data_IF_607236400480
#
_entry.id   IF_607236400480
#
_cell.length_a   1.000
_cell.length_b   1.000
_cell.length_c   1.000
_cell.angle_alpha   90.00
_cell.angle_beta   90.00
_cell.angle_gamma   90.00
#
_symmetry.space_group_name_H-M   'P 1'
#
loop_
_entity.id
_entity.type
_entity.pdbx_description
1 polymer ?
#
# COMPACT_ATOMS: atom_id res chain seq x y z
N UNK A 1 -28.83 15.45 -7.82
CA UNK A 1 -27.38 14.92 -8.23
C UNK A 1 -26.97 13.68 -7.47
N UNK A 2 -26.98 12.21 -7.25
CA UNK A 2 -26.17 11.01 -6.59
C UNK A 2 -24.64 11.61 -6.67
N UNK A 3 -24.13 11.66 -5.39
CA UNK A 3 -23.00 12.13 -5.01
C UNK A 3 -22.07 10.74 -5.60
N UNK A 4 -21.76 10.90 -6.78
CA UNK A 4 -21.15 9.68 -7.85
C UNK A 4 -19.32 9.67 -7.26
N UNK A 5 -19.29 10.09 -6.36
CA UNK A 5 -17.74 10.15 -5.61
C UNK A 5 -17.59 8.45 -5.06
N UNK A 6 -16.37 8.17 -5.18
CA UNK A 6 -16.29 6.57 -4.59
C UNK A 6 -14.76 7.13 -4.10
N UNK A 7 -14.14 6.42 -2.57
CA UNK A 7 -12.57 6.42 -2.48
C UNK A 7 -11.84 5.62 -3.37
N UNK A 8 -10.79 6.12 -3.61
CA UNK A 8 -10.46 5.34 -4.69
C UNK A 8 -8.59 5.64 -4.30
N UNK A 9 -7.99 4.34 -4.40
CA UNK A 9 -6.39 4.37 -4.80
C UNK A 9 -5.70 3.76 -5.77
N UNK A 10 -4.75 3.72 -6.18
CA UNK A 10 -3.85 2.71 -6.88
C UNK A 10 -2.54 1.66 -6.07
N UNK A 11 -2.83 0.85 -6.43
CA UNK A 11 -1.80 -0.45 -5.89
C UNK A 11 -1.20 -1.33 -6.82
N UNK A 12 -0.42 -1.79 -6.31
CA UNK A 12 0.15 -3.16 -6.62
C UNK A 12 -0.02 -4.20 -5.78
N UNK A 13 -0.95 -5.38 -6.41
CA UNK A 13 -0.85 -6.61 -4.87
C UNK A 13 -0.06 -7.34 -5.03
N UNK A 14 0.45 -7.98 -4.11
CA UNK A 14 1.27 -9.13 -3.15
C UNK A 14 1.22 -10.32 -3.47
N UNK A 15 1.75 -11.39 -4.07
CA UNK A 15 1.74 -12.78 -3.85
C UNK A 15 1.13 -13.32 -2.74
N UNK A 16 0.82 -14.39 -3.01
CA UNK A 16 0.10 -14.96 -2.00
C UNK A 16 0.82 -15.93 -0.96
N UNK A 17 2.28 -16.33 -1.32
CA UNK A 17 3.29 -16.82 -0.79
C UNK A 17 3.88 -15.56 0.27
N UNK A 18 4.06 -14.28 -0.63
CA UNK A 18 4.45 -13.04 0.60
C UNK A 18 3.37 -12.76 1.57
N UNK A 19 2.43 -12.61 1.37
CA UNK A 19 1.17 -12.73 2.61
C UNK A 19 1.11 -13.31 3.38
N UNK A 20 1.80 -14.91 3.41
CA UNK A 20 1.59 -15.83 4.32
C UNK A 20 3.54 -15.93 4.64
N UNK A 21 4.36 -15.54 4.40
CA UNK A 21 5.36 -15.14 5.25
C UNK A 21 5.00 -13.69 5.93
N UNK A 22 4.18 -12.71 5.43
CA UNK A 22 3.98 -11.14 6.23
C UNK A 22 3.01 -12.03 7.24
N UNK A 23 1.91 -12.95 7.10
CA UNK A 23 1.13 -13.55 8.14
C UNK A 23 2.27 -13.77 9.63
N UNK A 24 2.86 -15.02 9.08
CA UNK A 24 3.89 -15.10 10.44
C UNK A 24 4.45 -14.63 11.30
N UNK A 25 4.69 -13.24 10.04
CA UNK A 25 5.81 -12.47 10.68
C UNK A 25 4.71 -11.26 11.87
N UNK A 26 3.15 -10.97 11.24
CA UNK A 26 2.22 -10.27 11.78
C UNK A 26 2.03 -11.18 13.38
N UNK A 27 1.83 -12.51 13.44
CA UNK A 27 1.56 -13.34 14.22
C UNK A 27 2.68 -13.41 15.28
N UNK A 28 3.58 -13.43 15.60
CA UNK A 28 5.13 -12.96 16.20
C UNK A 28 4.92 -11.97 16.79
N UNK A 29 4.72 -10.56 15.84
CA UNK A 29 4.46 -9.31 16.32
C UNK A 29 3.14 -9.50 17.24
N UNK A 30 2.05 -10.03 16.86
CA UNK A 30 0.95 -9.93 17.90
C UNK A 30 1.24 -10.64 19.46
N UNK A 31 1.73 -11.73 19.27
CA UNK A 31 2.68 -12.10 20.97
C UNK A 31 2.98 -11.01 21.92
N UNK A 32 3.97 -10.55 21.04
CA UNK A 32 4.76 -9.23 21.69
C UNK A 32 4.43 -7.84 21.69
N UNK A 33 3.43 -7.68 21.18
CA UNK A 33 2.32 -6.50 21.06
C UNK A 33 1.09 -6.35 21.06
N UNK A 34 0.37 -7.23 22.33
CA UNK A 34 -0.84 -7.37 22.39
C UNK A 34 -1.88 -6.84 22.71
N UNK A 35 -1.51 -5.50 22.36
CA UNK A 35 -2.62 -4.18 22.25
C UNK A 35 -2.26 -3.39 21.69
N UNK A 36 -3.16 -2.46 21.42
CA UNK A 36 -3.10 -1.17 20.90
C UNK A 36 -2.61 -0.62 19.31
N UNK A 37 -2.87 -2.02 18.81
CA UNK A 37 -2.78 -2.45 17.16
C UNK A 37 -3.79 -2.39 16.67
N UNK A 38 -4.49 -2.27 15.49
CA UNK A 38 -5.20 -2.75 14.68
C UNK A 38 -4.30 -3.32 13.26
N UNK A 39 -3.82 -4.97 13.33
CA UNK A 39 -3.75 -4.84 12.21
C UNK A 39 -4.33 -5.20 10.97
N UNK A 40 -3.34 -5.13 9.77
CA UNK A 40 -4.19 -5.30 8.96
C UNK A 40 -4.37 -6.74 8.10
N UNK A 41 -5.53 -7.09 7.88
CA UNK A 41 -6.27 -8.17 7.23
C UNK A 41 -5.21 -8.71 6.28
N UNK A 42 -4.41 -9.76 5.79
CA UNK A 42 -3.28 -10.43 5.20
C UNK A 42 -3.96 -10.14 3.75
N UNK A 43 -5.42 -10.84 3.17
CA UNK A 43 -6.24 -10.62 2.28
C UNK A 43 -5.92 -8.79 1.79
N UNK A 44 -6.20 -7.97 2.63
CA UNK A 44 -5.67 -6.76 2.33
C UNK A 44 -4.41 -5.91 2.35
N UNK A 45 -3.48 -6.65 2.30
CA UNK A 45 -1.85 -6.34 2.05
C UNK A 45 -1.81 -6.26 0.16
N UNK A 46 -1.08 -4.76 0.25
CA UNK A 46 -0.82 -4.41 -0.96
C UNK A 46 0.23 -3.54 -0.81
N UNK A 47 0.77 -2.56 -1.86
CA UNK A 47 1.77 -1.72 -1.73
C UNK A 47 0.63 -0.72 -2.53
N UNK A 48 0.94 0.41 -1.59
CA UNK A 48 -0.23 1.49 -2.35
C UNK A 48 0.64 2.83 -2.85
N UNK A 49 0.55 3.01 -4.47
CA UNK A 49 0.85 3.84 -5.51
C UNK A 49 0.86 4.62 -5.03
N UNK A 50 -1.06 5.61 -5.13
CA UNK A 50 -1.22 6.45 -4.95
C UNK A 50 -2.64 6.73 -4.49
N UNK A 51 -2.98 7.12 -2.95
CA UNK A 51 -4.50 7.66 -3.05
C UNK A 51 -4.96 8.89 -3.81
N UNK A 52 -6.23 8.50 -4.31
CA UNK A 52 -6.76 9.45 -4.77
C UNK A 52 -7.94 10.33 -3.95
N UNK A 53 -8.53 9.15 -3.00
CA UNK A 53 -9.59 9.65 -2.03
C UNK A 53 -10.71 10.18 -3.00
N UNK A 54 -11.79 10.64 -2.57
CA UNK A 54 -12.74 10.84 -3.20
C UNK A 54 -12.49 11.26 -5.08
N UNK A 55 -13.04 10.53 -5.21
CA UNK A 55 -13.10 10.19 -7.53
C UNK A 55 -14.39 10.26 -8.04
N UNK A 56 -14.75 10.91 -9.02
CA UNK A 56 -15.82 10.64 -9.82
C UNK A 56 -15.90 9.40 -9.99
N UNK A 57 -16.74 8.60 -10.14
CA UNK A 57 -17.18 6.98 -10.94
C UNK A 57 -17.03 7.10 -12.60
N UNK A 58 -18.01 8.19 -12.84
CA UNK A 58 -18.04 8.35 -14.37
C UNK A 58 -16.35 8.91 -15.08
N UNK A 59 -15.49 9.44 -13.98
CA UNK A 59 -14.09 9.49 -14.54
C UNK A 59 -13.24 8.04 -14.64
N UNK A 60 -13.75 7.17 -14.48
CA UNK A 60 -12.66 5.54 -14.51
C UNK A 60 -12.35 5.74 -15.55
N UNK A 61 -13.20 5.60 -16.83
CA UNK A 61 -13.11 5.56 -18.03
C UNK A 61 -11.54 6.06 -18.65
N UNK A 62 -11.48 7.27 -17.97
CA UNK A 62 -10.99 8.55 -18.48
C UNK A 62 -9.10 8.41 -17.68
N UNK A 63 -8.97 8.39 -16.70
CA UNK A 63 -7.66 7.91 -15.92
C UNK A 63 -7.38 6.29 -16.63
N UNK A 64 -8.49 5.07 -16.75
CA UNK A 64 -7.69 4.55 -17.45
C UNK A 64 -6.93 4.43 -18.42
N UNK A 65 -7.81 5.31 -19.48
CA UNK A 65 -7.38 5.37 -20.94
C UNK A 65 -6.35 6.11 -20.79
N UNK A 66 -5.73 7.21 -20.26
CA UNK A 66 -4.47 8.03 -19.92
C UNK A 66 -3.44 6.82 -19.59
N UNK A 67 -3.89 6.45 -18.51
CA UNK A 67 -2.32 5.38 -17.82
C UNK A 67 -1.91 3.89 -18.56
N UNK A 68 -3.36 3.23 -19.18
CA UNK A 68 -2.67 1.86 -19.71
C UNK A 68 -1.44 1.94 -20.93
N UNK A 69 -1.95 3.00 -21.54
CA UNK A 69 -0.77 2.91 -22.38
C UNK A 69 1.00 3.22 -22.26
N UNK A 70 0.89 4.22 -21.32
CA UNK A 70 2.03 3.94 -20.64
C UNK A 70 2.79 2.94 -19.58
N UNK A 71 1.87 2.45 -18.67
CA UNK A 71 1.99 1.06 -17.21
C UNK A 71 1.77 -0.22 -18.15
N UNK A 72 1.18 -0.55 -19.21
CA UNK A 72 1.42 -1.44 -20.20
C UNK A 72 3.08 -1.90 -20.94
N UNK A 73 3.87 -0.20 -21.42
CA UNK A 73 4.60 -0.45 -21.89
C UNK A 73 5.91 -1.34 -20.42
N UNK A 74 5.54 -1.32 -19.41
CA UNK A 74 6.44 -1.38 -18.39
C UNK A 74 6.69 -2.85 -18.07
N UNK A 75 7.91 -3.25 -18.05
CA UNK A 75 8.05 -4.76 -17.93
C UNK A 75 8.13 -5.17 -16.51
N UNK A 76 7.34 -6.56 -16.68
CA UNK A 76 7.15 -7.62 -15.12
C UNK A 76 8.77 -7.20 -14.25
N UNK A 77 8.61 -6.94 -13.16
CA UNK A 77 9.56 -6.60 -12.29
C UNK A 77 9.58 -7.78 -10.91
N UNK A 78 10.25 -7.51 -9.84
CA UNK A 78 10.24 -7.93 -8.92
C UNK A 78 10.59 -6.88 -7.64
N UNK A 79 9.24 -7.21 -6.27
CA UNK A 79 10.10 -6.55 -5.27
C UNK A 79 10.13 -7.21 -4.06
N UNK A 80 11.63 -6.71 -3.42
CA UNK A 80 11.80 -7.42 -1.91
C UNK A 80 11.14 -6.94 -1.06
N UNK A 81 10.73 -7.61 0.11
CA UNK A 81 9.98 -7.32 1.09
C UNK A 81 11.40 -7.32 2.20
N UNK A 82 11.41 -6.37 3.33
CA UNK A 82 12.50 -6.60 3.63
C UNK A 82 12.28 -5.15 4.69
N UNK A 83 12.58 -5.79 6.22
CA UNK A 83 12.73 -4.49 7.57
C UNK A 83 11.49 -4.25 7.43
N UNK A 84 11.66 -3.65 9.14
CA UNK A 84 10.46 -3.06 9.44
C UNK A 84 10.51 -1.37 9.88
N UNK A 85 9.64 -0.78 10.01
CA UNK A 85 9.68 0.83 10.38
C UNK A 85 8.37 0.93 10.92
N UNK A 86 8.15 2.28 11.23
CA UNK A 86 6.76 3.27 11.63
C UNK A 86 7.02 4.93 11.16
N UNK A 87 5.51 4.79 11.23
CA UNK A 87 5.30 6.16 10.77
C UNK A 87 4.60 6.99 12.09
N UNK A 88 4.81 8.36 12.38
CA UNK A 88 6.19 9.16 11.70
C UNK A 88 7.40 8.89 12.29
N UNK A 89 7.15 8.08 13.78
CA UNK A 89 8.53 8.03 14.01
C UNK A 89 8.35 7.04 15.12
N UNK A 90 9.43 6.39 16.06
CA UNK A 90 9.38 5.33 16.98
C UNK A 90 8.67 6.11 18.25
N UNK A 91 9.14 6.89 18.51
CA UNK A 91 8.66 8.03 19.56
C UNK A 91 6.93 7.94 19.91
N UNK A 92 6.13 8.11 18.41
CA UNK A 92 4.80 8.70 18.26
C UNK A 92 3.82 7.39 17.15
N UNK A 93 4.68 6.19 17.09
CA UNK A 93 3.96 5.42 15.97
C UNK A 93 2.26 5.17 15.64
N UNK A 94 2.13 6.02 14.19
CA UNK A 94 0.91 5.22 13.56
C UNK A 94 0.61 4.32 13.17
N UNK A 95 1.60 3.80 12.42
CA UNK A 95 1.59 3.12 10.87
C UNK A 95 2.80 2.01 11.32
N UNK A 96 2.27 0.64 11.15
CA UNK A 96 4.01 -0.03 11.19
C UNK A 96 3.85 -0.76 9.77
N UNK A 97 4.78 -0.64 9.13
CA UNK A 97 4.97 -1.11 7.76
C UNK A 97 6.52 -2.07 7.50
N UNK A 98 6.49 -2.70 6.49
CA UNK A 98 7.03 -3.80 5.48
C UNK A 98 8.13 -3.03 4.83
N UNK A 99 9.34 -2.88 4.34
CA UNK A 99 10.07 -1.57 3.41
C UNK A 99 9.89 -2.40 2.04
N UNK A 100 10.33 -2.41 1.43
CA UNK A 100 10.52 -2.88 -0.39
C UNK A 100 11.90 -2.25 -0.64
N UNK A 101 12.58 -3.40 -1.14
CA UNK A 101 13.68 -2.81 -2.08
C UNK A 101 13.18 -3.17 -3.36
N UNK A 102 13.31 -2.36 -4.38
CA UNK A 102 12.52 -2.07 -5.79
C UNK A 102 13.37 -1.07 -6.96
N UNK A 103 12.86 -1.84 -8.26
CA UNK A 103 13.77 -1.49 -9.63
C UNK A 103 12.93 -0.52 -9.72
N UNK A 104 14.01 0.43 -10.45
CA UNK A 104 14.04 1.60 -11.04
C UNK A 104 12.58 2.13 -11.54
N UNK A 105 11.87 0.84 -12.59
CA UNK A 105 11.02 1.23 -12.76
C UNK A 105 9.32 1.41 -11.76
N UNK A 106 9.39 0.42 -10.98
CA UNK A 106 8.96 1.21 -10.06
C UNK A 106 8.13 2.51 -9.44
N UNK A 107 9.31 3.31 -9.43
CA UNK A 107 9.31 4.57 -9.25
C UNK A 107 9.01 5.59 -10.86
N UNK A 108 9.30 4.78 -11.53
CA UNK A 108 8.38 5.14 -12.94
C UNK A 108 7.24 5.08 -13.41
N UNK A 109 6.61 4.13 -12.78
CA UNK A 109 5.26 3.60 -12.77
C UNK A 109 4.55 4.66 -11.57
N UNK A 110 5.41 5.01 -10.32
CA UNK A 110 4.80 6.04 -9.51
C UNK A 110 4.62 7.25 -10.49
N UNK A 111 5.44 7.57 -10.93
CA UNK A 111 5.37 9.15 -11.72
C UNK A 111 4.25 9.53 -13.09
N UNK A 112 4.15 8.29 -13.71
CA UNK A 112 3.14 8.15 -14.28
C UNK A 112 1.67 8.23 -13.98
N UNK A 113 1.81 7.67 -12.64
CA UNK A 113 0.25 7.73 -12.21
C UNK A 113 0.02 9.26 -11.16
N UNK A 114 1.26 9.36 -10.93
CA UNK A 114 0.94 11.09 -10.43
C UNK A 114 0.86 12.24 -11.40
N UNK A 115 1.52 12.02 -12.32
CA UNK A 115 1.38 12.75 -13.57
C UNK A 115 -0.28 12.71 -14.31
N UNK A 116 -0.59 11.54 -14.34
CA UNK A 116 -2.23 11.86 -14.75
C UNK A 116 -2.91 11.72 -13.19
N UNK A 117 -3.09 11.68 -12.27
CA UNK A 117 -3.83 12.25 -11.23
C UNK A 117 -3.92 13.84 -11.43
N UNK A 118 -2.22 14.46 -11.35
CA UNK A 118 -2.06 15.88 -11.02
C UNK A 118 -3.25 16.26 -12.97
N UNK A 119 -3.15 16.05 -13.54
CA UNK A 119 -4.29 16.37 -15.00
C UNK A 119 -5.62 16.04 -14.87
N UNK A 120 -6.01 15.52 -13.84
CA UNK A 120 -7.61 15.14 -13.16
C UNK A 120 -7.69 16.50 -11.97
N UNK A 121 -6.49 16.62 -11.78
CA UNK A 121 -7.04 18.04 -10.49
C UNK A 121 -6.53 17.13 -8.92
N UNK A 122 -5.47 15.89 -8.79
CA UNK A 122 -5.25 15.77 -7.95
C UNK A 122 -4.19 16.06 -7.40
N UNK A 123 -3.80 16.65 -6.51
CA UNK A 123 -2.18 16.91 -6.23
C UNK A 123 -1.29 16.12 -6.06
N UNK A 124 -0.10 16.19 -6.43
CA UNK A 124 0.97 15.11 -6.08
C UNK A 124 1.30 15.34 -4.60
N UNK A 125 1.85 14.09 -4.20
CA UNK A 125 2.36 13.68 -2.94
C UNK A 125 3.66 14.98 -2.81
N UNK A 126 3.23 15.42 -1.64
CA UNK A 126 3.85 16.37 -0.74
C UNK A 126 5.69 15.66 -0.59
N UNK A 127 5.33 14.55 -0.05
CA UNK A 127 6.43 13.67 0.37
C UNK A 127 7.04 12.67 -0.64
N UNK A 128 8.76 12.43 -0.83
CA UNK A 128 9.48 11.53 -1.85
C UNK A 128 8.51 10.31 -1.89
N UNK A 129 8.50 9.15 -2.68
CA UNK A 129 8.07 8.14 -2.94
C UNK A 129 9.06 7.13 -2.10
N UNK A 130 7.93 6.88 -1.05
CA UNK A 130 8.48 5.80 -0.11
C UNK A 130 7.62 4.31 -0.30
N UNK A 131 7.99 3.96 -0.69
CA UNK A 131 7.24 2.53 -1.19
C UNK A 131 7.41 1.30 0.34
N UNK A 132 6.01 0.99 0.74
CA UNK A 132 5.92 -0.01 1.91
C UNK A 132 4.46 -0.41 1.96
N UNK A 133 4.37 -1.93 2.73
CA UNK A 133 3.80 -2.48 3.01
C UNK A 133 3.03 -2.23 4.24
N UNK A 134 1.57 -1.52 4.56
CA UNK A 134 1.32 -1.38 5.85
C UNK A 134 0.61 -2.39 6.11
N UNK A 135 1.32 -2.66 7.61
CA UNK A 135 0.55 -4.12 8.66
C UNK A 135 -0.20 -4.26 9.71
N UNK A 136 -0.05 -2.62 10.19
CA UNK A 136 -0.52 -2.10 11.46
C UNK A 136 -0.71 -0.87 11.62
N UNK A 137 -1.95 -0.27 12.25
CA UNK A 137 -2.13 0.99 12.37
C UNK A 137 -2.16 0.61 13.95
N UNK A 138 -1.50 1.78 14.70
CA UNK A 138 -1.80 1.82 16.43
C UNK A 138 -2.96 2.96 16.58
N UNK A 139 -3.51 2.70 17.42
CA UNK A 139 -4.58 3.37 18.25
C UNK A 139 -4.73 4.62 18.90
N UNK A 140 -4.92 5.30 18.72
CA UNK A 140 -4.70 6.55 19.02
C UNK A 140 -4.93 6.91 20.89
N UNK A 141 -5.67 5.82 21.26
CA UNK A 141 -5.78 5.57 22.79
C UNK A 141 -4.51 4.74 23.13
N UNK A 142 -3.68 4.00 22.45
CA UNK A 142 -2.72 3.21 23.22
C UNK A 142 -1.90 3.76 23.91
N UNK A 143 -1.42 3.13 25.17
CA UNK A 143 -0.71 3.53 26.03
C UNK A 143 1.24 3.25 25.97
N UNK A 144 1.08 2.51 24.95
CA UNK A 144 2.21 1.41 24.65
C UNK A 144 3.15 2.04 24.14
N UNK A 145 3.08 3.36 23.06
CA UNK A 145 3.51 3.75 21.72
C UNK A 145 5.09 4.16 21.59
N UNK A 146 5.59 3.93 22.87
CA UNK A 146 7.66 3.52 23.02
C UNK A 146 7.79 2.39 22.82
N UNK A 147 6.77 1.19 23.46
CA UNK A 147 7.07 -0.08 23.58
C UNK A 147 7.04 -0.47 21.90
N UNK A 148 5.96 -0.47 21.64
CA UNK A 148 5.84 -0.58 20.03
C UNK A 148 6.55 0.04 19.33
N UNK A 149 7.48 1.30 18.83
CA UNK A 149 8.63 1.95 18.51
C UNK A 149 9.54 1.22 18.96
N UNK A 150 9.96 0.98 19.96
CA UNK A 150 11.25 0.19 20.31
C UNK A 150 11.02 -1.54 19.53
N UNK A 151 9.94 -2.38 19.85
CA UNK A 151 10.13 -3.78 19.51
C UNK A 151 9.89 -3.56 17.89
N UNK A 152 9.26 -2.77 17.12
CA UNK A 152 9.45 -2.25 16.02
C UNK A 152 10.72 -2.25 15.34
N UNK A 153 11.63 -1.10 16.10
CA UNK A 153 12.97 -0.73 15.44
C UNK A 153 14.05 -1.83 15.86
N UNK A 154 13.97 -2.90 16.67
CA UNK A 154 14.95 -3.68 16.99
C UNK A 154 14.64 -4.82 16.23
N UNK A 155 14.02 -4.86 15.79
CA UNK A 155 13.28 -6.06 14.52
C UNK A 155 13.82 -5.94 13.19
N UNK A 156 15.02 -6.67 13.43
CA UNK A 156 15.87 -6.86 12.13
C UNK A 156 15.67 -8.06 11.02
N UNK A 157 15.02 -8.21 10.34
CA UNK A 157 14.55 -8.81 9.43
C UNK A 157 15.53 -9.10 8.29
N UNK A 158 16.13 -9.77 7.71
CA UNK A 158 16.58 -9.67 6.09
C UNK A 158 15.32 -9.46 5.33
N UNK A 159 15.73 -10.18 4.06
CA UNK A 159 14.94 -10.50 2.84
C UNK A 159 13.52 -11.64 3.58
N UNK A 160 12.23 -11.05 3.51
CA UNK A 160 11.59 -11.67 3.93
C UNK A 160 10.58 -12.60 3.17
N UNK A 161 10.36 -11.64 1.76
CA UNK A 161 9.98 -12.43 0.76
C UNK A 161 10.11 -11.81 -0.59
N UNK A 162 10.16 -12.16 -1.78
CA UNK A 162 10.06 -11.75 -3.49
C UNK A 162 8.67 -12.08 -3.96
N UNK A 163 8.32 -10.98 -4.47
CA UNK A 163 6.89 -10.71 -5.06
C UNK A 163 7.18 -10.70 -6.62
N UNK A 164 6.40 -10.90 -7.00
CA UNK A 164 6.53 -10.85 -8.84
C UNK A 164 5.15 -9.75 -8.95
N UNK A 165 5.84 -8.24 -9.66
CA UNK A 165 4.88 -7.56 -9.88
C UNK A 165 4.70 -7.89 -11.29
N UNK A 166 2.92 -7.93 -11.83
CA UNK A 166 2.33 -8.56 -13.01
C UNK A 166 1.24 -7.16 -13.61
N UNK A 167 1.10 -6.76 -12.29
CA UNK A 167 -0.02 -5.56 -12.68
C UNK A 167 -0.40 -4.55 -11.89
N UNK A 168 -0.66 -3.50 -12.23
CA UNK A 168 -1.03 -2.11 -10.87
C UNK A 168 -2.88 -2.44 -11.31
N UNK A 169 -3.94 -2.36 -10.44
CA UNK A 169 -4.92 -2.28 -10.09
C UNK A 169 -5.02 -0.64 -9.34
N UNK A 170 -6.39 -0.30 -9.93
CA UNK A 170 -6.72 0.91 -9.61
C UNK A 170 -8.17 0.35 -8.58
N UNK A 171 -8.62 0.56 -7.26
CA UNK A 171 -8.68 -0.28 -6.06
C UNK A 171 -10.50 1.11 -5.87
N UNK A 172 -11.60 0.97 -5.79
CA UNK A 172 -12.49 1.43 -4.61
C UNK A 172 -12.18 0.67 -3.12
N UNK A 173 -12.13 1.53 -2.46
CA UNK A 173 -12.37 1.42 -0.98
C UNK A 173 -13.28 1.82 -0.13
N UNK A 174 -14.25 0.61 -0.53
CA UNK A 174 -15.33 1.16 1.09
C UNK A 174 -14.84 0.34 2.39
N UNK A 175 -15.44 1.55 3.21
CA UNK A 175 -15.00 1.24 4.76
C UNK A 175 -16.04 0.58 5.47
N UNK A 176 -15.54 -0.44 6.09
CA UNK A 176 -16.91 -0.75 7.17
C UNK A 176 -16.45 -0.96 7.96
N UNK A 177 -17.19 -1.21 9.58
CA UNK A 177 -16.87 -1.31 10.71
C UNK A 177 -15.83 -2.32 11.15
N UNK A 178 -15.65 -3.56 10.27
CA UNK A 178 -14.69 -4.18 10.67
C UNK A 178 -13.72 -4.45 9.72
N UNK A 179 -13.41 -3.36 8.66
CA UNK A 179 -12.19 -2.94 8.38
C UNK A 179 -12.54 -2.25 6.88
N UNK A 180 -11.50 -1.80 5.72
CA UNK A 180 -11.65 -1.94 4.55
C UNK A 180 -11.98 -2.86 3.68
N UNK A 181 -13.10 -3.09 2.68
CA UNK A 181 -13.26 -3.67 1.43
C UNK A 181 -12.80 -3.00 0.44
N UNK A 182 -11.63 -3.90 -0.50
CA UNK A 182 -11.41 -3.25 -1.66
C UNK A 182 -12.17 -3.72 -2.62
N UNK A 183 -12.22 -2.96 -3.73
CA UNK A 183 -12.91 -3.70 -4.77
C UNK A 183 -12.04 -3.08 -6.25
N UNK A 184 -11.50 -4.48 -7.33
CA UNK A 184 -11.25 -3.81 -8.23
C UNK A 184 -11.80 -2.96 -9.12
N UNK A 185 -11.52 -1.87 -9.54
CA UNK A 185 -12.75 -0.76 -10.61
C UNK A 185 -11.98 -0.99 -12.23
N UNK A 186 -10.20 -1.36 -12.65
CA UNK A 186 -10.12 -2.05 -13.52
C UNK A 186 -8.48 -2.85 -12.87
N UNK A 187 -7.73 -3.27 -14.03
CA UNK A 187 -6.38 -3.66 -13.93
C UNK A 187 -5.61 -3.08 -15.04
N UNK A 188 -4.49 -2.78 -14.81
CA UNK A 188 -3.40 -2.51 -16.11
C UNK A 188 -2.02 -3.57 -15.97
N UNK A 189 -2.18 -5.13 -17.28
CA UNK A 189 -1.04 -5.80 -16.74
C UNK A 189 -0.02 -4.97 -17.59
N UNK A 190 1.51 -5.35 -16.96
CA UNK A 190 2.26 -5.37 -17.20
C UNK A 190 3.11 -5.98 -18.46
N UNK A 191 4.01 -5.82 -19.29
CA UNK A 191 4.41 -7.15 -20.46
C UNK A 191 5.01 -7.54 -19.88
N UNK A 192 5.58 -8.68 -20.36
CA UNK A 192 6.28 -9.91 -19.79
C UNK A 192 7.47 -9.74 -19.99
#
# INVERSE_FOLDING_TARGET
MENNNIRTFFAIPISSVCKQEIDKIVLELKKELSSGIKWVNTENLHLTLKFLGEFRSNEIPLIEKMLKPALSSFKQFQLSFQNFGVFPNDRKPKIIWIGIRYPKELEQIFQEIENAALNLGFPKEDRGFSPHITIGRVKNDSHDLLKIGTVIKNKHVGEICISPVYEVIFYRSNLTPTGPVYTELFQIPLKP
#
